data_IF_801577177487
#
_entry.id   IF_801577177487
#
_cell.length_a   1.000
_cell.length_b   1.000
_cell.length_c   1.000
_cell.angle_alpha   90.00
_cell.angle_beta   90.00
_cell.angle_gamma   90.00
#
_symmetry.space_group_name_H-M   'P 1'
#
loop_
_entity.id
_entity.type
_entity.pdbx_description
1 polymer ?
#
# COMPACT_ATOMS: atom_id res chain seq x y z
N UNK A 1 5.01 10.41 -3.58
CA UNK A 1 4.44 9.99 -2.33
C UNK A 1 5.12 10.98 -1.37
N UNK A 2 6.25 10.41 -1.19
CA UNK A 2 7.39 10.61 -0.57
C UNK A 2 7.97 12.08 -0.29
N UNK A 3 8.37 12.94 -1.62
CA UNK A 3 8.24 14.17 -1.47
C UNK A 3 6.98 15.12 -0.67
N UNK A 4 5.93 14.35 -0.53
CA UNK A 4 4.60 15.19 0.09
C UNK A 4 4.69 15.33 1.86
N UNK A 5 5.94 14.94 2.02
CA UNK A 5 5.85 14.34 4.03
C UNK A 5 4.80 13.37 4.06
N UNK A 6 4.64 12.67 3.28
CA UNK A 6 4.49 11.09 3.44
C UNK A 6 5.09 9.91 3.66
N UNK A 7 5.06 9.42 4.69
CA UNK A 7 5.92 8.51 5.09
C UNK A 7 5.59 7.54 4.14
N UNK A 8 6.51 6.93 3.50
CA UNK A 8 6.48 5.49 2.66
C UNK A 8 7.44 4.47 3.25
N UNK A 9 7.40 3.19 3.28
CA UNK A 9 7.92 1.90 3.51
C UNK A 9 9.27 2.00 2.36
N UNK A 10 10.90 1.70 2.57
CA UNK A 10 11.68 1.29 1.71
C UNK A 10 10.69 0.59 0.43
N UNK A 11 11.18 1.03 -0.47
CA UNK A 11 10.12 -0.10 -1.58
C UNK A 11 11.47 -0.39 -2.78
N UNK A 12 11.57 -1.35 -3.58
CA UNK A 12 12.02 -1.28 -4.95
C UNK A 12 11.07 -2.51 -5.75
N UNK A 13 11.15 -1.62 -6.97
CA UNK A 13 10.44 -2.64 -8.16
C UNK A 13 11.40 -4.12 -8.44
N UNK A 14 10.63 -5.14 -8.92
CA UNK A 14 11.35 -6.15 -9.06
C UNK A 14 10.42 -6.41 -10.19
N UNK A 15 11.48 -7.32 -11.46
CA UNK A 15 11.42 -7.38 -12.41
C UNK A 15 12.30 -8.89 -12.78
N UNK A 16 13.16 -9.11 -11.70
CA UNK A 16 14.12 -10.03 -11.48
C UNK A 16 14.22 -10.38 -10.52
N UNK A 17 14.83 -11.69 -10.13
CA UNK A 17 15.29 -12.14 -8.56
C UNK A 17 16.81 -11.30 -8.59
N UNK A 18 17.24 -10.69 -9.42
CA UNK A 18 18.35 -10.24 -8.50
C UNK A 18 17.82 -8.69 -8.14
N UNK A 19 16.48 -7.98 -8.64
CA UNK A 19 16.45 -6.84 -7.59
C UNK A 19 15.80 -7.32 -6.17
N UNK A 20 15.49 -8.92 -5.87
CA UNK A 20 15.32 -8.53 -4.71
C UNK A 20 16.66 -8.91 -3.78
N UNK A 21 18.24 -9.30 -4.09
CA UNK A 21 19.12 -9.35 -3.74
C UNK A 21 19.30 -7.73 -3.17
N UNK A 22 19.43 -7.21 -4.47
CA UNK A 22 19.55 -5.31 -4.31
C UNK A 22 18.54 -5.10 -3.53
N UNK A 23 17.34 -5.03 -2.98
CA UNK A 23 16.60 -4.80 -1.71
C UNK A 23 17.43 -5.19 -0.56
N UNK A 24 17.44 -6.64 -0.31
CA UNK A 24 18.31 -6.99 1.03
C UNK A 24 19.72 -6.58 1.29
N UNK A 25 20.52 -5.90 0.00
CA UNK A 25 21.23 -5.14 0.61
C UNK A 25 21.30 -3.75 1.38
N UNK A 26 19.92 -3.25 1.25
CA UNK A 26 19.71 -2.04 1.56
C UNK A 26 18.78 -1.99 3.24
N UNK A 27 17.81 -3.13 3.06
CA UNK A 27 17.10 -3.20 3.83
C UNK A 27 16.69 -5.03 4.37
N UNK A 28 16.87 -4.66 5.96
CA UNK A 28 17.08 -6.10 6.41
C UNK A 28 15.28 -6.64 7.20
N UNK A 29 15.25 -7.63 7.43
CA UNK A 29 13.98 -8.86 7.75
C UNK A 29 13.13 -8.65 7.10
N UNK A 30 11.37 -9.36 7.75
CA UNK A 30 10.42 -9.31 6.76
C UNK A 30 10.18 -8.09 5.82
N UNK A 31 9.88 -8.48 4.78
CA UNK A 31 9.27 -7.53 3.46
C UNK A 31 8.09 -8.12 3.10
N UNK A 32 7.10 -7.14 2.42
CA UNK A 32 6.11 -7.48 1.76
C UNK A 32 6.04 -7.58 -0.06
N UNK A 33 5.95 -8.39 -0.64
CA UNK A 33 6.33 -8.85 -1.99
C UNK A 33 4.91 -9.26 -2.89
N UNK A 34 4.55 -8.00 -3.54
CA UNK A 34 3.12 -7.96 -4.50
C UNK A 34 3.29 -7.61 -5.67
N UNK A 35 2.62 -8.38 -6.73
CA UNK A 35 2.06 -8.02 -8.06
C UNK A 35 2.01 -6.19 -7.96
N UNK A 36 2.43 -5.54 -9.20
CA UNK A 36 2.11 -3.72 -9.12
C UNK A 36 0.63 -3.66 -9.57
N UNK A 37 0.40 -4.61 -10.40
CA UNK A 37 -1.13 -4.35 -11.21
C UNK A 37 -2.33 -5.82 -11.39
N UNK A 38 -2.10 -5.86 -9.88
CA UNK A 38 -3.36 -7.19 -9.25
C UNK A 38 -4.20 -6.65 -8.30
N UNK A 39 -5.28 -7.16 -8.44
CA UNK A 39 -5.83 -6.37 -6.83
C UNK A 39 -6.43 -7.83 -6.11
N UNK A 40 -7.74 -7.48 -4.89
CA UNK A 40 -8.04 -8.23 -4.20
C UNK A 40 -7.00 -9.15 -2.70
N UNK A 41 -5.88 -8.57 -2.92
CA UNK A 41 -4.55 -9.02 -2.38
C UNK A 41 -4.40 -10.36 -2.77
N UNK A 42 -4.73 -10.84 -3.90
CA UNK A 42 -3.71 -11.78 -5.04
C UNK A 42 -2.72 -11.35 -4.96
N UNK A 43 -1.84 -12.47 -4.65
CA UNK A 43 -0.20 -12.51 -4.81
C UNK A 43 0.52 -11.63 -3.89
N UNK A 44 -0.22 -10.94 -2.98
CA UNK A 44 0.04 -9.98 -1.85
C UNK A 44 0.92 -11.03 -1.16
N UNK A 45 2.28 -11.22 -0.78
CA UNK A 45 2.74 -12.06 0.18
C UNK A 45 3.87 -11.36 1.20
N UNK A 46 3.89 -11.85 2.91
CA UNK A 46 4.69 -11.29 3.72
C UNK A 46 5.99 -12.27 3.57
N UNK A 47 7.16 -12.11 3.51
CA UNK A 47 8.52 -12.66 3.60
C UNK A 47 9.41 -12.83 4.24
N UNK A 48 10.06 -13.51 4.78
CA UNK A 48 10.80 -13.61 5.96
C UNK A 48 12.32 -13.04 5.93
N UNK A 49 12.46 -13.56 4.31
CA UNK A 49 13.77 -13.18 4.45
C UNK A 49 13.90 -13.41 2.62
N UNK A 50 15.55 -12.83 2.11
CA UNK A 50 15.43 -12.76 0.42
C UNK A 50 15.49 -14.43 -0.15
N UNK A 51 15.92 -15.26 0.80
CA UNK A 51 15.62 -16.81 0.07
C UNK A 51 14.01 -17.03 -0.22
N UNK A 52 13.03 -16.50 0.97
CA UNK A 52 12.02 -16.64 0.24
C UNK A 52 11.38 -15.84 -0.21
N UNK A 53 11.80 -14.69 -0.49
CA UNK A 53 11.19 -13.65 -1.75
C UNK A 53 11.36 -14.41 -2.69
N UNK A 54 12.75 -14.64 -3.17
CA UNK A 54 13.44 -15.30 -4.43
C UNK A 54 12.39 -16.95 -4.67
N UNK A 55 12.03 -17.58 -3.62
CA UNK A 55 10.88 -18.71 -3.65
C UNK A 55 9.25 -18.58 -4.08
N UNK A 56 9.13 -17.16 -3.73
CA UNK A 56 7.32 -17.33 -3.61
C UNK A 56 7.68 -15.96 -5.04
N UNK A 57 8.82 -15.52 -5.57
CA UNK A 57 8.87 -14.58 -6.75
C UNK A 57 8.45 -15.33 -8.05
N UNK A 58 8.20 -16.65 -8.56
CA UNK A 58 7.58 -17.06 -9.64
C UNK A 58 6.13 -16.94 -9.69
N UNK A 59 5.75 -17.17 -8.12
CA UNK A 59 4.33 -17.51 -7.62
C UNK A 59 3.78 -15.72 -7.94
N UNK A 60 4.42 -14.80 -7.98
CA UNK A 60 3.93 -13.27 -7.45
C UNK A 60 4.01 -13.06 -8.97
N UNK A 61 5.11 -12.89 -9.41
CA UNK A 61 5.29 -13.11 -11.07
C UNK A 61 3.80 -13.56 -12.02
N UNK A 62 3.56 -14.82 -11.48
CA UNK A 62 2.57 -15.80 -12.59
C UNK A 62 1.16 -14.75 -12.28
N UNK A 63 1.13 -13.90 -11.06
CA UNK A 63 -0.21 -13.09 -10.85
C UNK A 63 0.00 -11.94 -11.52
N UNK A 64 1.07 -10.92 -12.14
CA UNK A 64 0.78 -10.08 -12.44
C UNK A 64 0.34 -10.28 -13.96
N UNK A 65 0.16 -9.23 -14.64
CA UNK A 65 -0.47 -9.10 -16.71
C UNK A 65 1.03 -8.92 -16.74
N UNK A 66 1.88 -7.94 -16.63
CA UNK A 66 2.75 -7.18 -16.75
C UNK A 66 4.41 -7.98 -16.20
N UNK A 67 4.11 -8.89 -15.33
CA UNK A 67 4.95 -9.94 -14.83
C UNK A 67 6.16 -8.91 -14.05
N UNK A 68 5.61 -7.69 -13.70
CA UNK A 68 6.47 -7.03 -12.23
C UNK A 68 5.80 -7.01 -11.19
N UNK A 69 6.76 -6.83 -10.37
CA UNK A 69 6.19 -7.01 -8.87
C UNK A 69 6.84 -5.27 -8.27
N UNK A 70 6.61 -5.28 -7.02
CA UNK A 70 6.92 -4.63 -5.97
C UNK A 70 7.69 -5.18 -4.65
N UNK A 71 8.60 -5.22 -3.98
CA UNK A 71 9.01 -5.44 -2.89
C UNK A 71 9.22 -4.75 -1.65
N UNK A 72 8.73 -4.33 -0.52
CA UNK A 72 8.74 -3.36 0.35
C UNK A 72 9.04 -3.53 1.51
N UNK A 73 9.25 -2.98 2.81
CA UNK A 73 9.51 -3.23 3.87
C UNK A 73 7.99 -3.61 4.66
N UNK A 74 8.38 -4.90 5.53
CA UNK A 74 7.26 -5.26 6.33
C UNK A 74 7.08 -4.36 7.77
N UNK A 75 5.76 -3.19 8.02
CA UNK A 75 5.51 -2.47 8.92
C UNK A 75 4.77 -3.16 9.51
N UNK A 76 5.20 -3.53 11.20
CA UNK A 76 4.58 -3.77 11.59
C UNK A 76 3.34 -3.45 12.48
N UNK A 77 2.20 -2.73 12.87
CA UNK A 77 1.26 -2.13 13.64
C UNK A 77 -0.28 -2.39 13.10
N UNK A 78 -0.71 -1.60 13.33
CA UNK A 78 -2.35 -1.83 13.09
C UNK A 78 -2.74 -0.77 11.60
N UNK A 79 -2.86 -1.72 10.98
CA UNK A 79 -3.63 -1.30 9.25
C UNK A 79 -4.86 -0.21 9.59
N UNK A 80 -5.10 0.62 8.93
CA UNK A 80 -6.27 0.87 8.21
C UNK A 80 -6.14 1.81 7.11
N UNK A 81 -7.51 1.36 6.54
CA UNK A 81 -7.92 1.69 5.21
C UNK A 81 -8.41 3.04 5.50
N UNK A 82 -8.27 4.10 4.40
CA UNK A 82 -9.24 5.76 4.75
C UNK A 82 -9.55 5.92 3.25
N UNK A 83 -11.43 5.80 3.34
CA UNK A 83 -11.60 6.01 2.06
C UNK A 83 -12.16 7.86 2.21
N UNK A 84 -11.90 8.35 1.13
CA UNK A 84 -11.89 9.69 0.71
C UNK A 84 -12.58 9.99 -0.62
N UNK A 85 -13.02 11.34 -0.44
CA UNK A 85 -13.72 11.88 -1.48
C UNK A 85 -12.90 13.20 -1.54
N UNK A 86 -12.34 13.63 -2.68
CA UNK A 86 -11.92 15.02 -2.88
C UNK A 86 -12.96 16.07 -3.88
N UNK A 87 -13.46 17.40 -3.32
CA UNK A 87 -13.56 18.12 -4.29
C UNK A 87 -12.77 19.69 -4.09
N UNK A 88 -12.49 20.14 -5.81
CA UNK A 88 -11.63 20.63 -5.73
C UNK A 88 -10.35 20.99 -4.53
N UNK A 89 -9.35 20.08 -4.63
CA UNK A 89 -8.42 19.49 -4.05
C UNK A 89 -8.79 19.79 -2.56
N UNK A 90 -9.63 19.71 -1.66
CA UNK A 90 -9.83 19.53 -0.29
C UNK A 90 -11.04 18.13 -0.16
N UNK A 91 -10.64 17.28 1.13
CA UNK A 91 -11.19 16.01 1.11
C UNK A 91 -12.63 16.94 2.29
N UNK A 92 -13.97 16.37 1.31
CA UNK A 92 -15.48 16.43 1.25
C UNK A 92 -15.83 15.50 2.73
N UNK A 93 -15.82 14.03 2.34
CA UNK A 93 -15.83 12.98 2.95
C UNK A 93 -14.43 12.48 3.46
N UNK A 94 -14.60 11.95 4.78
CA UNK A 94 -13.44 11.28 5.05
C UNK A 94 -14.00 10.13 5.88
N UNK A 95 -13.26 8.55 5.91
CA UNK A 95 -13.87 7.43 6.49
C UNK A 95 -12.41 6.44 7.03
N UNK A 96 -12.10 6.23 8.11
CA UNK A 96 -11.57 6.07 8.51
C UNK A 96 -11.81 4.36 8.89
N UNK A 97 -11.50 3.04 8.26
CA UNK A 97 -12.09 1.81 7.99
C UNK A 97 -10.95 0.85 8.61
N UNK A 98 -11.96 -0.08 10.09
CA UNK A 98 -11.09 -0.38 10.60
C UNK A 98 -11.32 -2.25 9.68
N UNK A 99 -9.60 -2.80 9.16
CA UNK A 99 -10.18 -3.93 8.59
C UNK A 99 -9.12 -5.18 9.90
N UNK A 100 -9.52 -6.50 9.32
CA UNK A 100 -9.26 -7.47 10.02
C UNK A 100 -8.75 -8.14 9.08
N UNK A 101 -7.57 -9.11 8.94
CA UNK A 101 -6.83 -9.59 7.88
C UNK A 101 -6.93 -11.04 8.33
N UNK A 102 -6.94 -11.98 7.56
CA UNK A 102 -6.40 -13.40 7.98
C UNK A 102 -5.31 -14.06 8.22
N UNK A 103 -5.38 -14.84 9.00
CA UNK A 103 -3.86 -15.29 9.23
C UNK A 103 -2.92 -15.85 8.15
N UNK A 104 -1.63 -16.56 8.33
CA UNK A 104 -0.69 -16.38 7.17
C UNK A 104 -0.13 -15.60 6.98
N UNK A 105 0.59 -16.02 6.00
CA UNK A 105 1.77 -14.85 4.51
C UNK A 105 0.92 -14.20 3.78
N UNK A 106 -0.66 -14.09 3.56
CA UNK A 106 -1.11 -13.47 2.98
C UNK A 106 -1.98 -12.45 3.41
N UNK A 107 -2.26 -11.38 2.79
CA UNK A 107 -3.25 -9.89 3.41
C UNK A 107 -4.77 -9.97 3.09
N UNK A 108 -5.31 -10.99 2.89
CA UNK A 108 -6.98 -11.36 2.95
C UNK A 108 -7.69 -10.41 3.58
N UNK A 109 -8.22 -9.52 3.63
CA UNK A 109 -8.94 -9.06 4.54
C UNK A 109 -10.52 -9.83 4.31
N UNK A 110 -10.62 -9.89 5.69
CA UNK A 110 -11.75 -10.64 6.61
C UNK A 110 -13.10 -10.33 6.64
N UNK A 111 -12.77 -8.77 7.39
CA UNK A 111 -14.40 -7.98 7.72
C UNK A 111 -13.42 -6.34 7.59
N UNK A 112 -14.83 -5.72 7.70
CA UNK A 112 -14.36 -3.77 7.63
C UNK A 112 -15.56 -3.34 8.42
N UNK A 113 -15.03 -2.59 9.05
CA UNK A 113 -16.30 -1.42 9.60
C UNK A 113 -15.71 -0.15 9.75
N UNK A 114 -17.13 0.09 8.53
CA UNK A 114 -17.16 1.66 8.24
C UNK A 114 -18.32 2.01 9.48
N UNK A 115 -18.04 3.61 9.15
CA UNK A 115 -18.78 4.73 9.84
C UNK A 115 -18.64 4.74 11.64
N UNK A 116 -17.40 3.86 11.76
CA UNK A 116 -17.25 4.08 12.74
C UNK A 116 -16.44 4.81 13.08
N UNK A 117 -16.70 5.65 14.47
CA UNK A 117 -15.25 6.90 14.92
C UNK A 117 -14.57 6.43 15.18
N UNK A 118 -12.83 6.60 14.27
CA UNK A 118 -11.78 6.43 14.71
C UNK A 118 -11.10 7.78 15.43
N UNK A 119 -10.12 7.39 16.15
CA UNK A 119 -9.56 8.75 16.59
C UNK A 119 -8.43 9.04 15.94
N UNK A 120 -7.95 7.86 14.39
CA UNK A 120 -6.51 8.10 13.53
C UNK A 120 -7.89 9.13 12.67
N UNK A 121 -9.26 10.14 12.58
CA UNK A 121 -10.25 10.64 11.52
C UNK A 121 -9.00 11.91 11.44
N UNK A 122 -8.94 12.39 12.10
CA UNK A 122 -8.35 14.05 12.22
C UNK A 122 -6.94 14.09 11.12
N UNK A 123 -6.25 13.01 11.71
CA UNK A 123 -4.52 12.94 11.06
C UNK A 123 -4.38 11.87 9.79
N UNK A 124 -5.77 11.53 8.94
CA UNK A 124 -6.09 10.88 8.52
C UNK A 124 -6.91 12.44 6.66
N UNK A 125 -7.21 12.76 8.11
CA UNK A 125 -7.46 14.29 7.38
C UNK A 125 -6.64 15.19 6.63
N UNK A 126 -5.78 15.17 7.86
CA UNK A 126 -4.82 15.99 7.17
C UNK A 126 -3.91 15.41 6.20
N UNK A 127 -3.87 14.23 6.13
CA UNK A 127 -3.05 13.49 5.37
C UNK A 127 -3.15 13.36 3.84
N UNK A 128 -4.94 13.24 3.83
CA UNK A 128 -5.46 13.46 2.47
C UNK A 128 -5.32 14.94 1.95
N UNK A 129 -5.38 15.79 2.89
CA UNK A 129 -5.01 17.46 2.45
C UNK A 129 -3.84 17.02 1.79
N UNK A 130 -2.59 17.02 2.86
CA UNK A 130 -1.25 16.92 1.83
C UNK A 130 -1.38 16.24 0.51
N UNK A 131 -2.22 14.97 0.43
CA UNK A 131 -1.54 13.99 -0.47
C UNK A 131 -2.91 14.96 -1.65
N UNK A 132 -4.10 15.71 -1.60
CA UNK A 132 -4.41 15.86 -2.61
C UNK A 132 -3.69 17.24 -2.99
N UNK A 133 -3.01 18.18 -2.32
CA UNK A 133 -2.08 19.08 -2.71
C UNK A 133 -0.59 18.51 -3.53
N UNK A 134 -0.12 17.61 -3.34
CA UNK A 134 0.76 16.98 -3.46
C UNK A 134 0.61 16.66 -5.47
N UNK A 135 -0.20 15.72 -5.35
CA UNK A 135 -0.86 15.32 -6.38
C UNK A 135 -2.19 16.53 -7.52
N UNK A 136 -2.34 17.27 -7.07
CA UNK A 136 -2.21 18.66 -7.38
C UNK A 136 -4.31 18.42 -8.15
N UNK A 137 -4.67 17.66 -7.16
CA UNK A 137 -6.11 17.18 -7.58
C UNK A 137 -7.14 18.55 -7.27
N UNK A 138 -6.95 19.82 -7.40
CA UNK A 138 -7.62 20.74 -8.14
C UNK A 138 -8.26 20.71 -9.36
N UNK A 139 -9.14 19.80 -9.38
CA UNK A 139 -10.26 19.81 -10.55
C UNK A 139 -10.67 21.04 -10.97
N UNK A 140 -10.65 22.16 -11.83
CA UNK A 140 -11.34 22.93 -12.34
C UNK A 140 -12.81 22.81 -12.16
N UNK A 141 -13.55 23.29 -11.69
CA UNK A 141 -15.33 23.15 -11.91
C UNK A 141 -15.35 23.92 -13.31
N UNK A 142 -16.01 22.90 -14.13
CA UNK A 142 -16.58 23.79 -14.95
C UNK A 142 -17.61 24.62 -14.91
N UNK A 143 -17.74 25.39 -15.34
CA UNK A 143 -18.35 26.61 -14.86
C UNK A 143 -20.11 26.27 -15.44
N UNK A 144 -20.56 26.15 -14.18
CA UNK A 144 -22.15 25.23 -13.94
C UNK A 144 -22.97 26.70 -14.60
#
# INVERSE_FOLDING_TARGET
>A
MSGAGITVPYWRRVTGPDDLGEFYAEATGRAVLKPVDSAGSAGVLAVDDEAEARRQWPVVRSLSPSRTAVIEEFLPGREVCVDAVIVAGRPVFVSVVDCEYGGGQGFIATSAKYASRSPDHDAAKARLTAIAAALRLADRMPDM
#
